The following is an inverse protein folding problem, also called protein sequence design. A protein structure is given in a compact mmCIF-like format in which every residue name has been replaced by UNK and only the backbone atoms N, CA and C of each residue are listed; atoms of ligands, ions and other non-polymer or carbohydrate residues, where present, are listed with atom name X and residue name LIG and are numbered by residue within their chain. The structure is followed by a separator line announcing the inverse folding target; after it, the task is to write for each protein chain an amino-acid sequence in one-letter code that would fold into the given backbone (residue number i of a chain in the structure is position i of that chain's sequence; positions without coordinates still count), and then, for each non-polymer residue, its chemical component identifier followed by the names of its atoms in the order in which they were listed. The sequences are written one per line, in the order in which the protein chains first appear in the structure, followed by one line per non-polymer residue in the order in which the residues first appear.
data_IF_380441588074
#
_entry.id   IF_380441588074
#
_cell.length_a   1.000
_cell.length_b   1.000
_cell.length_c   1.000
_cell.angle_alpha   90.00
_cell.angle_beta   90.00
_cell.angle_gamma   90.00
#
_symmetry.space_group_name_H-M   'P 1'
#
loop_
_entity.id
_entity.type
_entity.pdbx_description
1 polymer ?
#
# COMPACT_ATOMS: atom_id res chain seq x y z
N UNK A 1 3.46 14.54 -23.41
CA UNK A 1 2.35 15.73 -21.99
C UNK A 1 2.76 15.66 -20.66
N UNK A 2 2.40 14.20 -20.35
CA UNK A 2 2.56 13.38 -18.76
C UNK A 2 4.20 13.09 -18.39
N UNK A 3 5.12 12.52 -19.68
CA UNK A 3 6.80 12.50 -19.09
C UNK A 3 7.02 13.86 -19.07
N UNK A 4 6.66 14.97 -20.34
CA UNK A 4 7.25 16.01 -20.14
C UNK A 4 7.15 16.82 -18.94
N UNK A 5 6.31 16.76 -18.17
CA UNK A 5 5.29 17.65 -16.65
C UNK A 5 4.83 16.94 -15.94
N UNK A 6 5.82 15.63 -15.54
CA UNK A 6 5.79 14.34 -14.52
C UNK A 6 5.53 15.15 -13.66
N UNK A 7 5.90 16.02 -12.92
CA UNK A 7 5.78 16.64 -11.70
C UNK A 7 4.73 17.50 -11.20
N UNK A 8 4.21 18.19 -12.12
CA UNK A 8 2.90 19.10 -12.19
C UNK A 8 1.89 18.18 -12.62
N UNK A 9 2.18 17.15 -13.28
CA UNK A 9 0.76 16.33 -13.35
C UNK A 9 0.98 15.01 -12.86
N UNK A 10 1.71 14.29 -11.96
CA UNK A 10 1.34 13.14 -11.30
C UNK A 10 0.34 13.44 -10.17
N UNK A 11 0.74 14.48 -9.15
CA UNK A 11 -0.82 14.58 -8.48
C UNK A 11 -2.24 14.63 -9.15
N UNK A 12 -2.04 14.84 -10.67
CA UNK A 12 -3.62 15.15 -10.92
C UNK A 12 -3.60 14.08 -11.18
N UNK A 13 -2.60 13.14 -12.37
CA UNK A 13 -3.19 11.69 -12.58
C UNK A 13 -3.18 10.75 -11.79
N UNK A 14 -2.70 10.87 -10.86
CA UNK A 14 -2.37 9.99 -9.66
C UNK A 14 -2.75 10.64 -8.24
N UNK A 15 -2.12 9.86 -7.08
CA UNK A 15 -2.36 10.18 -5.75
C UNK A 15 -1.57 11.32 -5.70
N UNK A 16 -2.85 12.96 -5.15
CA UNK A 16 -3.90 12.48 -4.47
C UNK A 16 -5.14 12.35 -5.21
N UNK A 17 -5.60 13.04 -6.38
CA UNK A 17 -6.58 13.56 -7.37
C UNK A 17 -7.40 12.01 -7.37
N UNK A 18 -6.43 11.25 -7.88
CA UNK A 18 -7.14 9.68 -8.03
C UNK A 18 -8.22 8.97 -7.79
N UNK A 19 -7.72 8.87 -6.16
CA UNK A 19 -8.53 8.81 -5.30
C UNK A 19 -10.22 9.34 -4.95
N UNK A 20 -10.03 11.09 -5.07
CA UNK A 20 -11.20 11.69 -5.04
C UNK A 20 -12.22 11.24 -6.65
N UNK A 21 -11.19 10.90 -7.77
CA UNK A 21 -12.02 10.72 -9.12
C UNK A 21 -12.70 8.86 -8.57
N UNK A 22 -12.08 8.61 -7.72
CA UNK A 22 -12.50 7.17 -7.17
C UNK A 22 -14.06 7.40 -6.71
N UNK A 23 -13.63 8.01 -5.92
CA UNK A 23 -14.96 8.21 -4.67
C UNK A 23 -16.18 8.84 -5.95
N UNK A 24 -15.72 9.81 -6.11
CA UNK A 24 -16.77 10.70 -7.39
C UNK A 24 -17.46 9.87 -9.14
N UNK A 25 -16.79 8.88 -9.12
CA UNK A 25 -16.32 7.91 -10.50
C UNK A 25 -17.30 7.61 -11.49
N UNK A 26 -18.63 7.29 -10.85
CA UNK A 26 -20.03 7.59 -11.33
C UNK A 26 -19.98 9.04 -12.23
N UNK A 27 -20.08 9.73 -11.35
CA UNK A 27 -20.92 11.06 -11.68
C UNK A 27 -19.88 11.86 -12.14
N UNK A 28 -18.50 11.49 -12.57
CA UNK A 28 -17.80 11.95 -14.02
C UNK A 28 -17.36 11.07 -15.03
N UNK A 29 -18.10 9.99 -14.98
CA UNK A 29 -18.11 8.70 -16.04
C UNK A 29 -18.25 9.34 -17.33
N UNK A 30 -17.52 9.37 -18.00
CA UNK A 30 -17.55 9.58 -19.51
C UNK A 30 -16.86 8.49 -20.49
N UNK A 31 -16.01 8.25 -20.76
CA UNK A 31 -15.43 7.26 -21.76
C UNK A 31 -15.09 6.02 -21.23
N UNK A 32 -15.43 5.14 -21.62
CA UNK A 32 -14.96 3.85 -20.76
C UNK A 32 -13.72 3.49 -20.84
N UNK A 33 -12.87 3.61 -19.83
CA UNK A 33 -11.61 2.44 -19.83
C UNK A 33 -11.23 1.49 -18.92
N UNK A 34 -10.81 0.69 -19.56
CA UNK A 34 -10.61 -0.74 -18.93
C UNK A 34 -11.55 -1.40 -19.08
N UNK A 35 -11.23 -3.30 -18.65
CA UNK A 35 -12.85 -4.29 -18.64
C UNK A 35 -13.13 -4.53 -17.18
N UNK A 36 -14.61 -4.30 -17.18
CA UNK A 36 -15.01 -4.61 -16.52
C UNK A 36 -15.79 -6.56 -16.17
N UNK A 37 -15.66 -7.07 -14.79
CA UNK A 37 -15.91 -8.24 -14.74
C UNK A 37 -16.25 -8.80 -13.57
N UNK A 38 -17.52 -8.82 -13.58
CA UNK A 38 -18.73 -8.66 -12.57
C UNK A 38 -18.88 -10.61 -12.61
N UNK A 39 -19.27 -10.93 -10.96
CA UNK A 39 -19.95 -11.62 -10.52
C UNK A 39 -20.91 -12.21 -11.68
N UNK A 40 -21.91 -11.42 -12.81
CA UNK A 40 -22.98 -11.87 -13.79
C UNK A 40 -22.05 -12.67 -14.92
N UNK A 41 -20.67 -12.40 -14.78
CA UNK A 41 -19.55 -13.04 -15.84
C UNK A 41 -19.04 -14.31 -15.20
N UNK A 42 -20.10 -14.89 -14.22
CA UNK A 42 -18.57 -16.09 -13.47
C UNK A 42 -19.48 -17.51 -14.82
N UNK A 43 -18.44 -18.07 -14.94
CA UNK A 43 -18.87 -18.79 -16.45
C UNK A 43 -18.15 -18.51 -17.56
N UNK A 44 -18.01 -17.02 -18.05
CA UNK A 44 -18.15 -16.37 -19.05
C UNK A 44 -16.84 -15.42 -18.73
N UNK A 45 -15.90 -15.65 -17.94
CA UNK A 45 -14.77 -14.80 -18.12
C UNK A 45 -14.08 -15.02 -18.89
N UNK A 46 -13.44 -15.73 -19.59
CA UNK A 46 -12.60 -15.71 -21.18
C UNK A 46 -13.51 -15.27 -21.95
N UNK A 47 -14.73 -15.31 -22.50
CA UNK A 47 -15.59 -14.61 -23.02
C UNK A 47 -15.34 -12.94 -22.94
N UNK A 48 -15.16 -12.36 -22.22
CA UNK A 48 -15.53 -11.06 -21.82
C UNK A 48 -13.76 -10.66 -21.80
N UNK A 49 -13.05 -11.32 -21.97
CA UNK A 49 -11.15 -11.03 -22.20
C UNK A 49 -11.39 -11.08 -23.44
N UNK A 50 -11.79 -11.87 -24.52
CA UNK A 50 -11.96 -11.53 -25.64
C UNK A 50 -12.08 -10.78 -26.10
N UNK A 51 -13.39 -9.79 -25.47
CA UNK A 51 -14.09 -8.38 -25.98
C UNK A 51 -13.06 -7.53 -26.04
N UNK A 52 -11.78 -7.83 -25.46
CA UNK A 52 -10.55 -6.74 -24.87
C UNK A 52 -10.16 -6.39 -26.59
N UNK A 53 -9.89 -5.47 -27.12
CA UNK A 53 -9.40 -5.64 -28.91
C UNK A 53 -7.70 -5.56 -28.95
N UNK A 54 -7.02 -5.71 -28.06
CA UNK A 54 -5.95 -6.18 -28.47
C UNK A 54 -5.78 -7.22 -27.40
N UNK A 55 -4.42 -8.16 -28.46
CA UNK A 55 -4.42 -9.48 -28.15
C UNK A 55 -2.94 -9.45 -27.67
N UNK A 56 -2.06 -8.49 -27.39
CA UNK A 56 -1.08 -9.02 -27.20
C UNK A 56 -0.76 -8.01 -25.46
N UNK A 57 -1.47 -8.99 -24.65
CA UNK A 57 -1.38 -8.36 -23.06
C UNK A 57 -0.29 -8.25 -22.53
N UNK A 58 0.54 -7.50 -21.90
CA UNK A 58 1.82 -8.31 -21.12
C UNK A 58 1.79 -7.65 -19.61
N UNK A 59 0.91 -6.70 -19.24
CA UNK A 59 0.68 -5.94 -18.06
C UNK A 59 -0.83 -6.17 -17.61
N UNK A 60 -1.27 -6.62 -16.57
CA UNK A 60 -2.65 -6.27 -15.99
C UNK A 60 -2.60 -5.80 -14.87
N UNK A 61 -3.25 -4.87 -14.41
CA UNK A 61 -3.43 -4.07 -13.12
C UNK A 61 -4.98 -4.28 -12.84
N UNK A 62 -5.39 -5.17 -11.24
CA UNK A 62 -6.78 -5.65 -11.53
C UNK A 62 -7.26 -5.24 -9.69
N UNK A 63 -7.49 -4.56 -9.67
CA UNK A 63 -8.40 -4.44 -8.40
C UNK A 63 -9.69 -4.82 -8.01
N UNK A 64 -10.58 -5.11 -6.76
CA UNK A 64 -12.38 -5.29 -7.01
C UNK A 64 -12.42 -3.99 -5.78
N UNK A 65 -11.33 -2.82 -5.74
CA UNK A 65 -11.79 -1.53 -4.79
C UNK A 65 -12.32 -1.86 -3.68
N UNK A 66 -12.21 -2.95 -2.98
CA UNK A 66 -12.09 -3.24 -1.00
C UNK A 66 -11.64 -2.09 -0.79
N UNK A 67 -10.76 -1.70 -1.23
CA UNK A 67 -9.21 -1.07 -0.07
C UNK A 67 -8.45 0.14 -1.27
N UNK A 68 -9.29 1.01 -1.17
CA UNK A 68 -8.64 2.16 -2.24
C UNK A 68 -8.08 3.21 -1.40
N UNK A 69 -6.89 3.09 -1.46
CA UNK A 69 -6.08 3.64 -0.94
C UNK A 69 -6.24 3.74 0.69
N UNK A 70 -6.23 5.20 1.12
CA UNK A 70 -6.59 4.96 2.50
C UNK A 70 -8.48 5.51 2.43
N UNK A 71 -9.00 5.68 1.34
CA UNK A 71 -10.90 5.35 1.66
C UNK A 71 -11.55 4.89 1.32
N UNK A 72 -11.22 3.23 1.40
CA UNK A 72 -11.98 2.27 1.95
C UNK A 72 -12.54 1.89 0.79
N UNK A 73 -13.79 0.97 0.87
CA UNK A 73 -14.39 0.27 -0.15
C UNK A 73 -15.07 1.24 -1.40
N UNK A 74 -14.75 1.15 -2.07
CA UNK A 74 -15.07 2.00 -3.19
C UNK A 74 -15.82 1.20 -4.39
N UNK A 75 -16.08 -0.27 -4.39
CA UNK A 75 -16.41 -1.19 -5.35
C UNK A 75 -15.97 -1.14 -6.58
N UNK A 76 -17.24 -1.13 -7.45
CA UNK A 76 -16.32 -1.14 -9.51
C UNK A 76 -15.95 0.30 -9.78
N UNK A 77 -16.52 1.39 -8.82
CA UNK A 77 -15.27 3.07 -8.79
C UNK A 77 -14.08 2.73 -8.91
N UNK A 78 -13.17 1.42 -7.90
CA UNK A 78 -11.86 1.69 -7.81
C UNK A 78 -11.17 1.43 -9.19
N UNK A 79 -11.87 1.38 -10.54
CA UNK A 79 -11.31 1.86 -11.45
C UNK A 79 -10.18 2.42 -11.74
N UNK A 80 -10.72 3.59 -11.68
CA UNK A 80 -9.31 4.97 -11.52
C UNK A 80 -8.10 4.69 -10.86
N UNK A 81 -7.96 3.66 -9.97
CA UNK A 81 -6.74 2.79 -9.50
C UNK A 81 -5.45 2.33 -10.54
N UNK A 82 -6.09 1.06 -11.60
CA UNK A 82 -5.71 0.50 -12.41
C UNK A 82 -5.36 1.09 -13.77
N UNK A 83 -6.36 2.47 -14.23
CA UNK A 83 -6.16 3.19 -15.15
C UNK A 83 -5.15 4.15 -14.89
N UNK A 84 -4.94 4.45 -13.85
CA UNK A 84 -3.94 5.50 -12.77
C UNK A 84 -2.18 4.84 -12.90
N UNK A 85 -2.42 3.69 -12.62
CA UNK A 85 -1.12 3.14 -12.30
C UNK A 85 -0.44 2.59 -13.87
N UNK A 86 -1.55 1.82 -14.58
CA UNK A 86 -0.50 1.59 -16.03
C UNK A 86 -0.34 2.84 -17.44
N UNK A 87 -1.02 4.18 -17.29
CA UNK A 87 -0.71 5.58 -17.22
C UNK A 87 0.86 5.34 -16.60
N UNK A 88 0.99 5.39 -15.69
CA UNK A 88 2.67 5.39 -15.03
C UNK A 88 3.51 4.24 -15.38
N UNK A 89 2.85 3.20 -15.68
CA UNK A 89 4.01 1.98 -16.61
C UNK A 89 4.24 2.24 -17.83
N UNK A 90 3.53 3.16 -18.33
CA UNK A 90 3.75 3.95 -19.91
C UNK A 90 4.90 4.71 -19.18
N UNK A 91 3.78 5.78 -19.13
CA UNK A 91 4.96 7.69 -18.66
C UNK A 91 6.29 7.02 -17.80
N UNK A 92 6.28 6.28 -16.91
CA UNK A 92 7.76 6.15 -16.22
C UNK A 92 8.54 4.60 -16.59
N UNK A 93 7.89 3.54 -16.80
CA UNK A 93 8.61 2.36 -16.85
C UNK A 93 8.58 2.07 -18.64
N UNK A 94 8.30 2.81 -19.38
CA UNK A 94 7.80 2.70 -20.95
C UNK A 94 7.26 1.15 -21.48
N UNK A 95 6.26 1.01 -20.67
CA UNK A 95 5.46 0.10 -21.28
C UNK A 95 4.95 0.30 -22.41
N UNK A 96 4.33 -0.69 -23.62
CA UNK A 96 3.51 0.11 -24.96
C UNK A 96 1.99 0.13 -23.23
N UNK A 97 1.12 1.11 -23.63
CA UNK A 97 -0.03 1.19 -23.47
C UNK A 97 -1.19 0.02 -24.21
N UNK A 98 -0.85 0.01 -25.39
CA UNK A 98 -1.40 -1.38 -25.84
C UNK A 98 -1.35 -2.69 -25.27
N UNK A 99 -0.34 -2.57 -24.73
CA UNK A 99 0.01 -4.04 -24.28
C UNK A 99 -0.65 -4.22 -22.39
N UNK A 100 -1.41 -2.63 -22.09
CA UNK A 100 -1.58 -2.71 -20.56
C UNK A 100 -3.25 -3.03 -20.58
N UNK A 101 -3.68 -3.39 -19.54
CA UNK A 101 -5.04 -3.42 -19.49
C UNK A 101 -5.43 -3.44 -18.09
N UNK A 102 -6.13 -2.27 -17.55
CA UNK A 102 -6.55 -2.29 -16.18
C UNK A 102 -8.26 -3.15 -15.89
N UNK A 103 -7.91 -3.70 -15.02
CA UNK A 103 -9.20 -4.58 -14.77
C UNK A 103 -9.80 -4.50 -13.48
N UNK A 104 -11.46 -4.34 -13.37
CA UNK A 104 -12.11 -4.54 -11.78
C UNK A 104 -12.88 -5.15 -11.89
N UNK A 105 -12.94 -5.94 -11.18
CA UNK A 105 -13.00 -7.83 -10.42
C UNK A 105 -14.73 -6.73 -9.73
N UNK A 106 -15.55 -6.50 -10.01
CA UNK A 106 -17.36 -6.44 -9.35
C UNK A 106 -17.46 -7.34 -9.24
N UNK A 107 -17.45 -7.54 -7.52
CA UNK A 107 -18.34 -8.67 -6.88
C UNK A 107 -19.38 -8.14 -5.89
N UNK A 108 -19.78 -6.62 -5.92
CA UNK A 108 -20.28 -5.57 -4.91
C UNK A 108 -19.49 -4.96 -4.22
N UNK A 109 -20.29 -4.14 -3.53
CA UNK A 109 -19.22 -3.49 -2.03
C UNK A 109 -20.33 -3.02 -1.23
N UNK A 110 -19.53 -2.94 -0.19
CA UNK A 110 -19.85 -2.77 1.57
C UNK A 110 -20.18 -1.53 1.67
N UNK A 111 -20.12 -0.29 0.46
CA UNK A 111 -20.18 1.23 0.53
C UNK A 111 -21.58 1.01 0.58
N UNK A 112 -22.29 2.06 1.63
CA UNK A 112 -23.80 2.02 1.63
C UNK A 112 -24.06 3.43 0.90
N UNK A 113 -22.78 4.54 1.00
CA UNK A 113 -23.17 5.19 0.33
C UNK A 113 -23.08 5.05 -1.49
N UNK A 114 -22.29 4.14 -1.53
CA UNK A 114 -22.36 3.59 -3.46
C UNK A 114 -23.67 2.75 -3.67
N UNK A 115 -24.34 2.03 -2.60
CA UNK A 115 -25.38 1.35 -2.60
C UNK A 115 -26.56 2.29 -2.81
N UNK A 116 -26.69 3.04 -2.35
CA UNK A 116 -27.40 4.12 -2.72
C UNK A 116 -27.48 5.09 -3.65
N UNK A 117 -26.15 5.15 -3.88
CA UNK A 117 -26.30 6.39 -4.82
C UNK A 117 -26.44 6.26 -6.26
N UNK A 118 -27.44 6.74 -6.64
CA UNK A 118 -28.36 6.79 -8.12
C UNK A 118 -26.90 6.73 -9.55
N UNK A 119 -25.93 6.82 -9.11
CA UNK A 119 -25.02 7.07 -10.39
C UNK A 119 -23.55 6.17 -10.24
N UNK A 120 -24.06 5.31 -9.36
CA UNK A 120 -23.04 4.18 -8.89
C UNK A 120 -23.38 3.40 -10.16
N UNK A 121 -22.21 2.88 -10.34
CA UNK A 121 -21.61 2.16 -11.75
C UNK A 121 -21.99 0.50 -11.82
N UNK A 122 -21.56 0.18 -10.44
CA UNK A 122 -21.49 -1.24 -9.74
C UNK A 122 -22.47 -1.93 -9.51
N UNK A 123 -22.40 -3.23 -9.68
CA UNK A 123 -23.58 -4.16 -8.60
C UNK A 123 -24.16 -3.40 -7.58
N UNK A 124 -24.96 -3.59 -7.37
CA UNK A 124 -26.14 -2.97 -6.39
C UNK A 124 -26.53 -3.83 -5.35
N UNK A 125 -25.35 -4.69 -5.09
CA UNK A 125 -25.54 -5.86 -3.85
C UNK A 125 -24.01 -5.70 -3.23
N UNK A 126 -24.04 -6.37 -1.39
CA UNK A 126 -22.82 -6.33 -0.56
C UNK A 126 -22.03 -7.07 -1.46
N UNK A 127 -20.93 -6.95 -1.03
CA UNK A 127 -19.70 -8.04 -1.79
C UNK A 127 -20.21 -9.47 -1.45
N UNK A 128 -19.58 -10.36 -2.33
CA UNK A 128 -19.89 -11.61 -2.24
C UNK A 128 -18.40 -12.10 -1.22
N UNK A 129 -18.51 -13.11 -0.64
CA UNK A 129 -17.43 -13.40 0.34
C UNK A 129 -17.39 -15.11 0.65
N UNK A 130 -16.23 -15.57 0.67
CA UNK A 130 -16.10 -17.08 1.30
C UNK A 130 -15.71 -17.56 -0.34
N UNK A 131 -16.92 -18.62 -0.48
CA UNK A 131 -16.30 -19.86 -2.06
C UNK A 131 -16.30 -19.18 -3.12
N UNK A 132 -18.05 -18.34 -3.18
CA UNK A 132 -18.16 -17.41 -4.44
C UNK A 132 -17.53 -16.68 -4.89
N UNK A 133 -17.05 -15.74 -4.02
CA UNK A 133 -15.29 -14.58 -4.27
C UNK A 133 -14.24 -15.77 -5.03
N UNK A 134 -13.65 -16.35 -4.06
CA UNK A 134 -12.56 -17.82 -4.14
C UNK A 134 -13.05 -18.28 -5.73
N UNK A 135 -13.70 -18.49 -6.12
CA UNK A 135 -14.44 -19.23 -7.21
C UNK A 135 -14.32 -18.81 -8.81
N UNK A 136 -14.71 -17.31 -8.39
CA UNK A 136 -14.95 -16.28 -9.25
C UNK A 136 -13.72 -15.49 -9.69
N UNK A 137 -12.65 -14.95 -8.33
CA UNK A 137 -11.31 -15.31 -8.72
C UNK A 137 -9.98 -16.02 -9.48
N UNK A 138 -10.55 -17.83 -8.92
CA UNK A 138 -9.83 -18.53 -10.01
C UNK A 138 -10.20 -18.65 -11.01
N UNK A 139 -11.42 -18.57 -11.59
CA UNK A 139 -12.13 -18.66 -12.70
C UNK A 139 -11.42 -17.33 -13.32
N UNK A 140 -11.23 -16.21 -13.06
CA UNK A 140 -10.62 -15.29 -13.43
C UNK A 140 -8.93 -15.53 -13.96
N UNK A 141 -8.15 -15.71 -12.48
CA UNK A 141 -6.84 -16.47 -13.04
C UNK A 141 -6.44 -17.40 -14.09
N UNK A 142 -7.37 -18.47 -14.12
CA UNK A 142 -7.41 -19.10 -15.10
C UNK A 142 -7.78 -18.81 -16.43
N UNK A 143 -8.33 -17.96 -17.03
CA UNK A 143 -9.04 -17.21 -17.70
C UNK A 143 -8.05 -16.31 -18.30
N UNK A 144 -7.45 -15.54 -17.53
CA UNK A 144 -6.09 -14.46 -17.92
C UNK A 144 -4.95 -15.70 -18.46
N UNK A 145 -4.71 -16.41 -18.07
CA UNK A 145 -3.57 -17.58 -18.06
C UNK A 145 -3.91 -18.48 -19.39
N UNK A 146 -4.80 -18.62 -19.69
CA UNK A 146 -5.77 -19.18 -21.21
C UNK A 146 -5.60 -18.43 -22.07
N UNK A 147 -6.09 -17.29 -21.99
CA UNK A 147 -5.84 -15.97 -23.11
C UNK A 147 -4.78 -15.37 -23.53
N UNK A 148 -3.98 -14.58 -22.61
CA UNK A 148 -2.52 -14.32 -22.29
C UNK A 148 -1.40 -14.56 -22.36
N UNK A 149 -1.55 -16.31 -22.21
CA UNK A 149 -0.05 -17.09 -21.51
C UNK A 149 0.42 -17.11 -20.40
N UNK A 150 1.68 -17.69 -20.07
CA UNK A 150 2.49 -17.85 -18.94
C UNK A 150 3.20 -16.64 -18.49
N UNK A 151 3.60 -15.69 -19.36
CA UNK A 151 4.28 -14.44 -19.10
C UNK A 151 3.23 -12.76 -18.94
N UNK A 152 2.15 -13.15 -18.82
CA UNK A 152 1.03 -12.07 -18.60
C UNK A 152 1.70 -11.80 -17.56
N UNK A 153 2.28 -10.05 -17.07
CA UNK A 153 2.07 -10.21 -15.59
C UNK A 153 0.63 -9.39 -14.99
N UNK A 154 0.64 -10.15 -13.72
CA UNK A 154 -1.00 -9.66 -13.07
C UNK A 154 -0.50 -8.72 -11.91
N UNK A 155 -0.43 -7.94 -11.88
CA UNK A 155 -0.52 -6.54 -10.61
C UNK A 155 -2.00 -6.66 -9.74
N UNK A 156 -1.99 -7.31 -8.99
CA UNK A 156 -3.02 -7.28 -7.44
C UNK A 156 -2.71 -5.48 -7.15
N UNK A 157 -3.98 -5.05 -7.05
CA UNK A 157 -4.11 -3.57 -6.40
C UNK A 157 -5.37 -3.42 -5.40
N UNK A 158 -4.69 -3.09 -4.56
CA UNK A 158 -6.08 -2.16 -3.42
C UNK A 158 -6.74 -3.44 -2.75
N UNK A 159 -6.98 -4.23 -2.85
CA UNK A 159 -7.87 -5.84 -2.24
C UNK A 159 -7.39 -5.23 -0.58
N UNK A 160 -8.25 -5.94 0.17
CA UNK A 160 -8.64 -5.74 1.66
C UNK A 160 -7.58 -7.16 1.88
N UNK A 161 -6.89 -6.20 2.71
CA UNK A 161 -5.47 -7.24 3.69
C UNK A 161 -5.72 -8.64 3.94
N UNK A 162 -7.10 -9.37 4.05
CA UNK A 162 -7.09 -10.63 3.92
C UNK A 162 -6.88 -11.25 3.01
N UNK A 163 -7.53 -10.47 1.69
CA UNK A 163 -7.63 -11.06 0.53
C UNK A 163 -6.31 -10.69 -0.71
N UNK A 164 -5.22 -9.51 -0.19
CA UNK A 164 -4.05 -9.17 -0.51
C UNK A 164 -3.60 -10.37 0.03
N UNK A 165 -3.09 -11.06 0.99
CA UNK A 165 -1.85 -12.07 1.16
C UNK A 165 -2.50 -13.58 0.42
N UNK A 166 -3.76 -13.87 0.65
CA UNK A 166 -4.37 -14.97 0.39
C UNK A 166 -3.77 -15.00 -1.28
N UNK A 167 -4.68 -14.29 -1.91
CA UNK A 167 -4.02 -14.23 -3.56
C UNK A 167 -2.33 -14.25 -3.80
N UNK A 168 -1.18 -13.26 -2.95
CA UNK A 168 -0.23 -13.33 -3.89
C UNK A 168 0.64 -14.88 -2.90
N UNK A 169 -0.22 -15.46 -1.58
CA UNK A 169 0.14 -17.05 -1.43
C UNK A 169 -0.27 -17.78 -2.67
N UNK A 170 -1.85 -17.55 -3.12
CA UNK A 170 -2.19 -18.61 -4.12
C UNK A 170 -1.46 -18.81 -5.28
N UNK A 171 -1.44 -17.48 -5.97
CA UNK A 171 -0.76 -17.20 -7.03
C UNK A 171 0.57 -17.55 -7.46
N UNK A 172 1.46 -17.07 -6.73
CA UNK A 172 2.73 -16.72 -6.37
C UNK A 172 3.45 -17.73 -7.22
N UNK A 173 3.08 -18.62 -7.05
CA UNK A 173 4.04 -20.50 -7.45
C UNK A 173 3.38 -20.60 -8.75
N UNK A 174 2.41 -20.02 -9.88
CA UNK A 174 1.79 -20.36 -10.80
C UNK A 174 1.62 -19.57 -11.71
N UNK A 175 1.29 -18.15 -11.46
CA UNK A 175 1.59 -17.30 -12.02
C UNK A 175 2.36 -16.38 -12.05
N UNK A 176 2.62 -15.17 -13.19
CA UNK A 176 3.31 -13.75 -12.77
C UNK A 176 2.76 -13.20 -12.19
N UNK A 177 2.92 -13.01 -11.12
CA UNK A 177 2.12 -11.88 -10.00
C UNK A 177 2.85 -11.01 -9.21
N UNK A 178 2.60 -10.02 -8.91
CA UNK A 178 3.16 -9.02 -8.29
C UNK A 178 1.68 -8.02 -7.35
N UNK A 179 1.84 -8.04 -5.94
CA UNK A 179 0.65 -7.14 -4.93
C UNK A 179 1.92 -5.83 -4.58
N UNK A 180 1.46 -4.35 -5.24
CA UNK A 180 1.85 -3.00 -5.04
C UNK A 180 1.88 -3.04 -3.77
N UNK A 181 0.82 -3.07 -3.05
CA UNK A 181 0.55 -2.75 -1.23
C UNK A 181 1.58 -3.00 -0.99
N UNK A 182 2.09 -4.46 -1.52
CA UNK A 182 2.99 -5.37 -0.17
C UNK A 182 4.36 -5.24 -0.75
N UNK A 183 4.55 -5.51 -1.79
CA UNK A 183 5.50 -5.84 -2.29
C UNK A 183 6.33 -4.71 -2.34
N UNK A 184 5.68 -3.62 -3.53
CA UNK A 184 6.46 -2.14 -4.67
C UNK A 184 6.31 -1.39 -2.99
N UNK A 185 5.23 -1.36 -1.98
CA UNK A 185 5.18 -0.40 -0.60
C UNK A 185 7.07 -0.55 -0.14
N UNK A 186 7.10 -2.19 0.12
CA UNK A 186 8.40 -2.59 0.72
C UNK A 186 9.57 -2.37 0.90
N UNK A 187 9.63 -2.27 -1.06
CA UNK A 187 10.79 -1.90 -1.93
C UNK A 187 10.75 -0.63 -2.19
N UNK A 188 10.39 0.09 -2.12
CA UNK A 188 10.55 1.68 -2.34
C UNK A 188 10.93 1.95 -0.78
N UNK A 189 10.29 1.52 0.24
CA UNK A 189 10.19 2.00 1.83
C UNK A 189 11.88 1.54 2.51
N UNK A 190 11.91 0.28 1.32
CA UNK A 190 13.60 -0.33 1.94
C UNK A 190 14.53 0.62 1.28
N UNK A 191 14.56 1.25 -0.07
CA UNK A 191 15.22 2.23 -0.53
C UNK A 191 15.53 2.76 0.17
N UNK A 192 14.02 3.75 0.67
CA UNK A 192 14.46 5.11 1.51
C UNK A 192 15.05 4.70 2.56
N UNK A 193 15.45 3.75 3.25
CA UNK A 193 16.05 3.58 4.68
C UNK A 193 17.31 3.41 4.10
N UNK A 194 17.90 2.85 3.17
CA UNK A 194 19.07 1.87 2.14
C UNK A 194 19.59 3.49 1.97
N UNK A 195 18.81 4.35 1.38
CA UNK A 195 19.40 5.99 1.22
C UNK A 195 19.43 6.53 2.60
N UNK A 196 19.07 6.54 3.82
CA UNK A 196 19.00 7.39 4.86
C UNK A 196 20.29 6.74 5.36
N UNK A 197 21.01 5.41 5.10
CA UNK A 197 22.20 5.18 5.42
C UNK A 197 23.66 5.68 5.39
N UNK A 198 23.32 6.76 4.25
CA UNK A 198 24.69 7.09 3.43
C UNK A 198 24.28 8.56 4.09
N UNK A 199 23.26 9.04 4.62
CA UNK A 199 23.40 10.07 5.43
C UNK A 199 23.43 10.23 6.99
N UNK A 200 23.58 9.25 7.52
CA UNK A 200 23.30 8.88 9.07
C UNK A 200 24.32 8.03 9.53
N UNK A 201 25.20 7.19 8.49
CA UNK A 201 25.65 5.67 8.39
C UNK A 201 25.15 4.80 9.31
N UNK A 202 26.25 3.83 9.68
CA UNK A 202 25.43 2.41 10.12
C UNK A 202 24.59 1.40 9.14
N UNK A 203 24.08 0.64 9.99
CA UNK A 203 24.01 -0.76 9.23
C UNK A 203 22.45 -0.90 9.38
N UNK A 204 21.07 -1.63 8.60
CA UNK A 204 20.36 -1.98 8.87
C UNK A 204 19.81 -2.43 10.46
N UNK A 205 21.16 -3.48 10.74
CA UNK A 205 20.61 -4.30 12.27
C UNK A 205 21.05 -3.35 13.10
N UNK A 206 21.39 -2.53 13.30
CA UNK A 206 21.55 -1.69 14.00
C UNK A 206 20.53 -0.94 14.78
N UNK A 207 19.42 -0.86 13.98
CA UNK A 207 18.08 0.10 14.17
C UNK A 207 17.30 -0.98 15.18
N UNK A 208 16.10 0.23 15.09
CA UNK A 208 14.90 -0.60 16.05
C UNK A 208 14.11 0.02 15.35
N UNK A 209 12.99 -0.58 15.33
CA UNK A 209 11.97 -0.48 14.00
C UNK A 209 10.70 -0.10 14.73
N UNK A 210 9.49 0.52 14.73
CA UNK A 210 8.42 0.54 15.09
C UNK A 210 7.22 1.11 13.98
N UNK A 211 6.14 0.31 13.48
CA UNK A 211 4.99 0.57 12.85
C UNK A 211 3.66 0.88 13.32
N UNK A 212 3.25 1.90 12.84
CA UNK A 212 1.78 2.09 13.63
C UNK A 212 1.23 1.54 12.02
N UNK A 213 0.57 0.48 12.00
CA UNK A 213 -0.45 -0.19 11.33
C UNK A 213 0.40 -1.46 10.98
N UNK A 214 -0.12 -2.55 10.67
CA UNK A 214 0.27 -4.04 10.81
C UNK A 214 -0.83 -4.77 9.65
N UNK A 215 -1.14 -4.00 8.47
CA UNK A 215 -1.80 -4.61 7.57
C UNK A 215 -0.72 -4.94 6.18
N UNK A 216 -1.00 -5.07 5.23
CA UNK A 216 -0.59 -5.21 3.99
C UNK A 216 1.09 -4.63 4.03
N UNK A 217 0.79 -3.34 3.97
CA UNK A 217 1.95 -2.25 3.42
C UNK A 217 3.56 -2.55 5.05
N UNK A 218 2.63 -2.44 6.32
CA UNK A 218 3.43 -2.88 7.35
C UNK A 218 4.18 -3.97 7.69
N UNK A 219 3.31 -5.34 7.62
CA UNK A 219 4.07 -6.28 7.22
C UNK A 219 4.63 -6.89 6.22
N UNK A 220 4.72 -6.31 5.17
CA UNK A 220 5.39 -6.18 3.36
C UNK A 220 6.84 -5.99 3.71
N UNK A 221 6.73 -4.36 4.57
CA UNK A 221 7.69 -3.70 4.88
C UNK A 221 8.47 -4.41 6.05
N UNK A 222 8.09 -4.61 6.86
CA UNK A 222 8.67 -5.49 7.68
C UNK A 222 9.70 -6.22 7.52
N UNK A 223 8.68 -7.22 6.91
CA UNK A 223 9.22 -8.67 5.98
C UNK A 223 10.44 -8.36 5.32
N UNK A 224 10.74 -7.66 4.29
CA UNK A 224 11.76 -6.83 3.38
C UNK A 224 13.01 -6.29 4.03
N UNK A 225 12.56 -5.29 5.29
CA UNK A 225 13.65 -5.14 6.07
C UNK A 225 14.38 -6.33 7.01
N UNK A 226 13.56 -7.65 7.18
CA UNK A 226 13.91 -8.30 7.82
C UNK A 226 15.12 -9.32 6.90
N UNK A 227 14.34 -9.60 5.81
CA UNK A 227 14.84 -10.63 4.72
C UNK A 227 16.48 -9.78 4.56
N UNK A 228 16.20 -8.25 4.13
CA UNK A 228 17.87 -7.28 3.95
C UNK A 228 18.80 -7.61 5.05
N UNK A 229 18.06 -7.16 6.41
CA UNK A 229 18.94 -7.83 8.01
C UNK A 229 19.68 -9.50 7.58
N UNK A 230 19.01 -9.95 7.09
CA UNK A 230 19.23 -11.73 7.36
C UNK A 230 20.38 -12.08 6.23
N UNK A 231 20.26 -11.46 4.86
CA UNK A 231 20.96 -11.10 3.84
C UNK A 231 22.35 -10.94 4.30
N UNK A 232 22.31 -9.40 4.98
CA UNK A 232 23.58 -8.29 4.92
C UNK A 232 24.64 -9.05 6.18
N UNK A 233 23.64 -9.79 7.80
CA UNK A 233 24.75 -10.24 8.71
C UNK A 233 24.41 -12.31 8.63
N UNK A 234 24.24 -12.38 7.62
CA UNK A 234 23.67 -13.86 7.47
C UNK A 234 23.43 -14.55 8.51
N UNK A 235 22.53 -13.66 9.81
CA UNK A 235 21.59 -14.54 10.57
C UNK A 235 20.58 -14.75 9.86
N UNK A 236 19.28 -16.10 10.92
CA UNK A 236 18.13 -16.41 10.49
C UNK A 236 17.39 -15.14 10.54
N UNK A 237 16.33 -15.49 9.54
CA UNK A 237 15.20 -14.50 9.74
C UNK A 237 14.35 -13.94 10.60
N UNK A 238 14.19 -14.95 11.64
CA UNK A 238 14.14 -14.60 12.96
C UNK A 238 14.51 -14.33 13.89
N UNK A 239 15.97 -14.17 13.53
CA UNK A 239 16.13 -13.12 14.61
C UNK A 239 16.35 -12.06 14.30
N UNK A 240 16.24 -11.51 12.94
CA UNK A 240 16.39 -10.14 12.18
C UNK A 240 15.07 -9.59 12.47
N UNK A 241 13.88 -10.35 12.94
CA UNK A 241 12.74 -9.47 13.11
C UNK A 241 12.28 -9.16 14.60
N UNK A 242 13.21 -9.70 15.33
CA UNK A 242 13.48 -9.17 17.10
C UNK A 242 13.43 -7.78 16.88
N UNK A 243 14.30 -6.82 16.18
CA UNK A 243 14.13 -5.67 16.54
C UNK A 243 13.12 -4.58 15.74
N UNK A 244 12.24 -5.49 15.30
CA UNK A 244 11.08 -4.72 14.13
C UNK A 244 9.62 -5.50 15.03
N UNK A 245 8.96 -4.06 15.84
CA UNK A 245 7.79 -3.99 16.50
C UNK A 245 6.57 -3.07 15.78
N UNK A 246 5.57 -3.68 16.01
CA UNK A 246 4.26 -3.09 15.05
C UNK A 246 3.28 -3.23 16.39
N UNK A 247 2.73 -1.81 15.47
CA UNK A 247 1.01 -1.39 16.78
C UNK A 247 0.02 -1.59 15.45
N UNK A 248 -1.18 -2.20 15.92
CA UNK A 248 -2.45 -2.40 15.23
C UNK A 248 -3.33 -1.55 15.96
N UNK A 249 -4.93 -1.85 15.48
CA UNK A 249 -5.90 -1.22 16.39
C UNK A 249 -6.34 -1.16 17.86
N UNK A 250 -5.03 -2.42 18.35
CA UNK A 250 -5.52 -2.84 19.65
C UNK A 250 -4.15 -2.75 20.49
N UNK A 251 -3.09 -1.92 19.96
CA UNK A 251 -1.84 -1.82 20.37
C UNK A 251 -0.64 -2.47 19.69
N UNK A 252 0.38 -2.95 20.44
CA UNK A 252 1.31 -3.83 20.52
C UNK A 252 1.01 -4.91 19.77
N UNK A 253 1.86 -5.33 18.71
CA UNK A 253 1.91 -6.86 18.64
C UNK A 253 3.08 -7.83 19.98
N UNK A 254 2.33 -8.11 20.50
CA UNK A 254 3.14 -8.90 21.62
C UNK A 254 2.43 -10.64 21.32
N UNK A 255 3.62 -11.46 22.23
CA UNK A 255 3.31 -12.93 22.63
C UNK A 255 2.31 -13.12 23.17
N UNK A 256 1.38 -12.74 24.18
CA UNK A 256 0.48 -12.61 24.76
C UNK A 256 -0.83 -12.59 24.05
N UNK A 257 -0.77 -11.66 22.36
CA UNK A 257 -2.12 -11.96 22.16
C UNK A 257 -1.74 -12.79 20.81
N UNK A 258 -1.11 -13.73 20.94
CA UNK A 258 -0.91 -14.50 19.53
C UNK A 258 -1.74 -15.60 18.97
N UNK A 259 -2.73 -16.01 19.97
CA UNK A 259 -4.14 -16.77 19.24
C UNK A 259 -4.71 -15.84 18.93
N UNK A 260 -4.71 -14.80 18.85
CA UNK A 260 -5.85 -13.60 18.65
C UNK A 260 -5.68 -13.25 17.53
N UNK A 261 -4.32 -13.19 16.80
CA UNK A 261 -3.88 -12.47 16.01
C UNK A 261 -4.14 -12.90 14.17
N UNK A 262 -4.64 -12.32 13.32
CA UNK A 262 -4.16 -13.40 11.44
C UNK A 262 -2.70 -13.51 11.59
N UNK A 263 -3.00 -14.56 10.66
CA UNK A 263 -1.32 -15.52 10.68
C UNK A 263 -0.66 -14.53 10.21
N UNK A 264 -0.66 -13.58 9.24
CA UNK A 264 0.56 -12.51 9.28
C UNK A 264 0.86 -11.94 10.25
N UNK A 265 0.23 -11.64 11.26
CA UNK A 265 0.90 -10.58 12.64
C UNK A 265 1.92 -11.63 13.47
N UNK A 266 1.38 -13.01 13.50
CA UNK A 266 2.27 -14.28 14.57
C UNK A 266 3.85 -14.02 14.41
N UNK A 267 4.32 -13.89 13.32
CA UNK A 267 6.06 -14.09 13.55
C UNK A 267 6.45 -12.35 14.15
N UNK A 268 5.53 -11.48 14.42
CA UNK A 268 5.79 -10.09 15.28
C UNK A 268 5.42 -10.23 16.36
N UNK A 269 4.59 -11.27 16.58
CA UNK A 269 4.65 -10.94 18.38
C UNK A 269 5.61 -11.74 19.16
N UNK A 270 6.42 -10.61 19.17
CA UNK A 270 8.13 -10.91 20.24
C UNK A 270 7.19 -10.87 21.66
N UNK A 271 8.07 -11.54 23.05
CA UNK A 271 8.14 -11.74 23.92
C UNK A 271 7.95 -9.79 24.54
N UNK A 272 6.84 -9.14 25.05
CA UNK A 272 7.10 -8.16 25.56
C UNK A 272 5.47 -7.54 26.57
N UNK A 273 5.45 -6.85 27.64
CA UNK A 273 4.47 -6.46 27.96
C UNK A 273 3.34 -5.86 26.71
N UNK A 274 2.46 -6.42 27.23
CA UNK A 274 0.65 -5.49 26.57
C UNK A 274 0.87 -3.77 26.63
N UNK A 275 1.34 -2.80 25.56
CA UNK A 275 0.79 -1.65 25.10
C UNK A 275 -0.13 -1.08 24.19
N UNK A 276 -0.80 -0.10 25.04
CA UNK A 276 -2.01 -0.05 24.15
C UNK A 276 -2.11 0.95 23.37
N UNK A 277 -1.19 1.86 23.50
CA UNK A 277 -1.38 3.34 22.30
C UNK A 277 0.82 3.42 21.68
N UNK A 278 0.28 4.48 20.92
CA UNK A 278 1.82 4.66 20.15
C UNK A 278 2.82 5.35 21.14
N UNK A 279 2.17 6.33 21.94
CA UNK A 279 2.99 7.20 22.53
C UNK A 279 3.77 6.15 23.42
N UNK A 280 3.17 5.26 24.29
CA UNK A 280 3.95 4.27 25.46
C UNK A 280 4.70 3.29 24.05
N UNK A 281 4.29 2.94 23.24
CA UNK A 281 4.87 2.07 22.66
C UNK A 281 6.54 2.87 22.28
N UNK A 282 6.53 4.24 21.91
CA UNK A 282 7.69 5.08 21.34
C UNK A 282 8.79 4.92 22.90
N UNK A 283 8.14 4.93 23.70
CA UNK A 283 8.18 5.27 24.85
C UNK A 283 9.04 3.99 25.35
N UNK A 284 8.76 3.04 25.52
CA UNK A 284 8.90 1.31 26.05
C UNK A 284 10.23 0.76 24.86
N UNK A 285 9.58 1.15 23.65
CA UNK A 285 10.40 0.01 22.61
C UNK A 285 11.78 1.45 22.25
N UNK A 286 11.49 2.19 22.14
CA UNK A 286 12.52 3.60 22.07
C UNK A 286 13.04 3.17 20.31
N UNK A 287 12.28 3.35 19.63
CA UNK A 287 12.55 3.22 17.96
C UNK A 287 13.52 3.94 17.79
N UNK A 288 14.74 3.92 16.44
CA UNK A 288 15.25 4.67 15.71
C UNK A 288 14.49 4.68 14.80
N UNK A 289 13.58 4.58 14.06
CA UNK A 289 12.48 4.17 12.76
C UNK A 289 11.28 4.68 13.36
N UNK A 290 10.18 5.26 12.66
CA UNK A 290 8.90 4.85 12.91
C UNK A 290 8.76 4.89 11.31
N UNK A 291 7.70 4.01 11.22
CA UNK A 291 6.69 3.90 10.15
C UNK A 291 5.49 4.04 10.28
N UNK A 292 4.91 5.10 9.40
CA UNK A 292 3.65 4.73 9.52
C UNK A 292 2.39 4.22 8.31
N UNK A 293 1.90 3.15 8.37
CA UNK A 293 1.16 2.42 7.57
C UNK A 293 -0.09 2.52 7.70
N UNK A 294 -1.21 3.62 8.45
CA UNK A 294 -2.11 3.10 9.54
C UNK A 294 -3.49 3.05 8.74
N UNK A 295 -3.25 3.91 7.41
CA UNK A 295 -4.44 4.90 6.40
C UNK A 295 -5.31 5.57 7.71
N UNK A 296 -4.52 6.20 9.30
CA UNK A 296 -5.38 7.20 9.41
C UNK A 296 -4.16 8.27 9.96
N UNK A 297 -4.77 9.40 9.71
CA UNK A 297 -4.71 11.18 9.63
C UNK A 297 -3.85 11.18 10.38
N UNK A 298 -3.15 12.00 10.98
CA UNK A 298 -2.86 12.58 12.46
C UNK A 298 -2.27 11.80 13.68
N UNK A 299 -1.92 10.59 13.64
CA UNK A 299 -1.35 10.02 14.41
C UNK A 299 -0.09 10.07 15.09
N UNK A 300 1.03 11.06 14.10
CA UNK A 300 1.81 11.24 14.87
C UNK A 300 2.08 12.27 15.30
N UNK A 301 1.56 12.73 16.83
CA UNK A 301 1.43 13.64 16.95
C UNK A 301 2.64 13.90 17.85
N UNK A 302 2.59 15.60 18.41
CA UNK A 302 3.75 16.34 19.00
C UNK A 302 4.37 15.58 19.98
N UNK A 303 3.93 14.77 20.82
CA UNK A 303 4.05 13.36 21.92
C UNK A 303 5.14 13.04 21.33
N UNK A 304 4.64 12.31 20.29
CA UNK A 304 5.26 11.13 19.90
C UNK A 304 6.17 11.20 18.73
N UNK A 305 6.70 12.62 18.13
CA UNK A 305 7.25 13.33 17.58
C UNK A 305 8.46 13.69 18.55
N UNK A 306 8.39 14.36 19.24
CA UNK A 306 9.34 15.47 20.29
C UNK A 306 9.69 13.66 21.08
N UNK A 307 8.83 12.82 21.15
CA UNK A 307 9.50 11.52 21.92
C UNK A 307 10.33 11.01 21.24
N UNK A 308 10.46 10.46 20.20
CA UNK A 308 11.26 9.95 19.59
C UNK A 308 12.79 10.63 19.43
N UNK A 309 12.38 12.02 18.98
CA UNK A 309 13.31 12.85 19.04
C UNK A 309 13.93 12.90 19.93
N UNK A 310 13.57 12.62 21.43
CA UNK A 310 14.63 13.30 22.81
C UNK A 310 15.36 12.34 22.73
N UNK A 311 15.53 10.65 22.30
CA UNK A 311 16.57 9.46 22.51
C UNK A 311 17.38 9.58 21.20
N UNK A 312 17.01 10.03 19.83
CA UNK A 312 17.85 9.89 19.01
C UNK A 312 18.16 11.22 18.44
N UNK A 313 19.26 11.65 18.13
CA UNK A 313 19.73 12.53 17.39
C UNK A 313 19.21 12.79 16.40
N UNK A 314 19.24 12.07 14.92
CA UNK A 314 18.72 11.68 14.20
C UNK A 314 17.59 11.21 13.44
N UNK A 315 16.45 10.56 13.88
CA UNK A 315 15.14 10.09 13.90
C UNK A 315 14.44 10.15 12.41
N UNK A 316 14.67 8.71 11.97
CA UNK A 316 14.06 8.52 10.83
C UNK A 316 12.51 8.45 10.97
N UNK A 317 11.49 9.15 10.28
CA UNK A 317 10.01 9.15 10.84
C UNK A 317 9.43 9.11 8.79
N UNK A 318 8.95 7.85 8.71
CA UNK A 318 7.98 7.70 7.48
C UNK A 318 6.69 7.88 7.52
N UNK A 319 5.70 8.79 7.08
CA UNK A 319 4.46 8.73 7.17
C UNK A 319 4.15 8.45 5.71
N UNK A 320 3.83 7.17 5.72
CA UNK A 320 3.26 6.54 4.31
C UNK A 320 1.95 6.60 3.82
N UNK A 321 0.81 7.02 4.71
CA UNK A 321 -0.66 6.75 4.53
C UNK A 321 -0.88 7.58 3.15
N UNK A 322 -1.75 6.67 2.27
CA UNK A 322 -2.50 7.92 1.21
C UNK A 322 -4.09 8.08 1.57
N UNK A 323 -4.09 8.75 1.06
CA UNK A 323 -3.82 10.10 0.33
C UNK A 323 -3.34 10.93 1.61
N UNK A 324 -2.81 12.58 1.19
CA UNK A 324 -2.54 13.63 2.54
C UNK A 324 -2.96 13.79 3.72
N UNK A 325 -4.83 13.61 3.37
CA UNK A 325 -5.57 13.41 4.41
C UNK A 325 -5.21 12.65 5.60
N UNK A 326 -4.77 11.27 4.89
CA UNK A 326 -4.51 10.38 5.91
C UNK A 326 -3.00 9.82 6.51
N UNK A 327 -2.43 10.50 6.09
CA UNK A 327 -0.37 11.13 6.35
C UNK A 327 -0.55 11.41 7.89
N UNK A 328 -0.04 10.20 9.13
CA UNK A 328 0.65 9.97 9.88
C UNK A 328 0.56 11.72 10.63
N UNK A 329 1.58 12.74 9.65
CA UNK A 329 2.01 13.92 10.28
C UNK A 329 2.31 14.96 9.00
N UNK A 330 2.46 16.01 9.04
CA UNK A 330 3.31 16.64 7.93
C UNK A 330 4.27 16.40 7.80
N UNK A 331 5.16 17.32 6.69
CA UNK A 331 6.51 17.27 6.59
C UNK A 331 6.47 18.63 7.71
N UNK A 332 5.72 19.71 7.45
CA UNK A 332 5.93 20.43 8.41
C UNK A 332 6.26 20.09 9.81
N UNK A 333 5.09 19.36 9.94
CA UNK A 333 4.81 19.08 11.74
C UNK A 333 6.46 18.16 11.98
N UNK A 334 7.20 17.22 10.89
CA UNK A 334 7.91 16.62 11.11
C UNK A 334 9.19 17.15 11.37
N UNK A 335 9.35 18.13 10.67
CA UNK A 335 10.58 18.84 11.15
C UNK A 335 10.43 20.06 12.10
N UNK A 336 9.44 20.72 12.50
CA UNK A 336 8.76 21.84 13.73
C UNK A 336 9.38 20.55 15.06
N UNK A 337 8.67 19.98 15.28
CA UNK A 337 8.67 19.14 16.21
C UNK A 337 9.62 18.48 16.71
N UNK A 338 11.02 17.70 15.58
CA UNK A 338 11.82 17.14 15.47
C UNK A 338 12.90 18.27 15.69
N UNK A 339 12.84 19.64 15.83
CA UNK A 339 14.13 20.42 15.37
C UNK A 339 14.26 20.31 14.67
N UNK A 340 14.23 20.20 13.31
CA UNK A 340 14.67 20.13 11.96
C UNK A 340 15.65 18.87 11.88
N UNK A 341 16.11 17.99 13.16
CA UNK A 341 16.73 16.72 13.12
C UNK A 341 16.18 15.66 12.16
N UNK A 342 14.71 15.37 11.86
CA UNK A 342 14.09 14.02 11.09
C UNK A 342 14.58 13.62 10.06
N UNK A 343 15.16 12.65 9.50
CA UNK A 343 14.89 11.93 8.35
C UNK A 343 13.46 11.96 7.86
N UNK A 344 12.98 12.46 6.84
CA UNK A 344 11.57 12.35 6.80
C UNK A 344 11.57 12.64 5.29
N UNK A 345 10.30 11.05 5.42
CA UNK A 345 9.54 10.88 4.05
C UNK A 345 8.32 10.29 3.97
N UNK A 346 7.29 11.05 2.61
CA UNK A 346 6.03 10.56 3.23
C UNK A 346 5.45 9.65 2.06
N UNK A 347 4.52 9.40 2.06
CA UNK A 347 3.70 9.07 0.83
C UNK A 347 3.16 9.16 -0.41
N UNK A 348 2.53 10.67 -0.12
CA UNK A 348 2.01 11.52 -0.69
C UNK A 348 2.95 12.69 -0.65
N UNK A 349 2.87 13.72 -1.62
CA UNK A 349 3.25 14.74 -1.94
C UNK A 349 3.19 16.15 -0.63
N UNK A 350 4.51 16.36 0.08
CA UNK A 350 4.20 17.53 0.31
C UNK A 350 4.86 18.88 -0.05
N UNK A 351 4.88 19.73 0.15
CA UNK A 351 5.45 20.84 -0.32
C UNK A 351 7.16 21.36 0.34
N UNK A 352 8.34 21.92 0.32
CA UNK A 352 9.44 22.08 0.42
C UNK A 352 9.11 23.24 1.84
N UNK A 353 9.75 22.76 3.34
CA UNK A 353 9.49 23.41 4.24
C UNK A 353 10.93 24.17 4.54
N UNK A 354 10.28 25.38 5.42
CA UNK A 354 11.58 26.51 5.19
C UNK A 354 11.79 26.07 7.26
N UNK A 355 12.76 25.61 7.47
CA UNK A 355 12.60 25.59 8.94
C UNK A 355 13.98 25.98 10.05
N UNK A 356 14.34 27.17 10.43
CA UNK A 356 15.52 27.73 11.04
C UNK A 356 16.79 28.17 10.18
N UNK A 357 15.94 28.36 8.43
CA UNK A 357 17.09 29.35 7.21
C UNK A 357 17.39 28.25 6.69
N UNK A 358 17.00 27.10 6.97
CA UNK A 358 17.13 25.78 6.25
C UNK A 358 15.83 25.19 5.49
N UNK A 359 15.70 25.14 3.80
CA UNK A 359 15.24 24.34 3.33
C UNK A 359 15.32 22.96 3.33
N UNK A 360 13.84 22.57 3.49
CA UNK A 360 14.25 20.42 3.92
C UNK A 360 13.13 20.30 2.23
N UNK A 361 13.26 19.41 1.34
CA UNK A 361 12.29 19.06 0.67
C UNK A 361 12.61 17.70 0.95
N UNK A 362 11.13 17.51 1.45
CA UNK A 362 10.96 15.63 1.83
C UNK A 362 10.99 14.86 0.50
N UNK A 363 11.37 13.73 0.84
CA UNK A 363 11.09 12.70 -0.16
C UNK A 363 9.87 11.93 -0.27
N UNK A 364 9.73 11.55 -1.26
CA UNK A 364 8.22 10.90 -1.71
C UNK A 364 8.46 9.33 -1.79
N UNK A 365 8.29 8.79 -0.90
CA UNK A 365 7.74 6.76 -1.11
C UNK A 365 7.12 6.58 -2.15
#
# INVERSE_FOLDING_TARGET
LLIDNVEELLPVVYTPTVGEACQKYGSIFSRPQGLYISLKEKGKILEVLKNWPERSIQVIVVTDGERILGLGDLGCQGMGIPVGKLALYTALGGVRPSACLPITLDVGTNNEGLLNDEFYIGLRQRRATGQEYTDFLQEFMIAVKQNYGEKVLIQFEDFANHNAFELLARYGTTHLVFNDDIQGTASVVLAGLVAAQKLLGGTLAEHSYLFLGAGEAGTGIAELIALEISRQTKAPIEECRKKIWLVDSKGLIVSSRKESLQHFKKPWAHEHETVGNLLDAVNVIKPTVLIGTSGKGQTFTQDVIEAISSFNERPIILALSNPTSQSECTAEQAYTWSKGRAVFATGSPFDPVEYNGKTYVPGQA
#
